data_IF_279043385115
#
_entry.id   IF_279043385115
#
_cell.length_a   1.000
_cell.length_b   1.000
_cell.length_c   1.000
_cell.angle_alpha   90.00
_cell.angle_beta   90.00
_cell.angle_gamma   90.00
#
_symmetry.space_group_name_H-M   'P 1'
#
loop_
_entity.id
_entity.type
_entity.pdbx_description
1 polymer ?
#
# COMPACT_ATOMS: atom_id res chain seq x y z
N UNK A 1 20.00 10.09 0.76
CA UNK A 1 19.69 9.33 -0.31
C UNK A 1 18.04 9.78 0.08
N UNK A 2 17.56 10.23 -1.86
CA UNK A 2 16.37 10.62 -2.12
C UNK A 2 15.70 9.29 -2.52
N UNK A 3 14.69 9.03 -2.16
CA UNK A 3 14.02 7.59 -2.57
C UNK A 3 13.14 8.16 -4.14
N UNK A 4 13.24 7.69 -5.10
CA UNK A 4 12.25 8.21 -6.24
C UNK A 4 10.80 8.43 -6.38
N UNK A 5 10.00 9.37 -6.76
CA UNK A 5 8.87 9.25 -6.66
C UNK A 5 7.73 8.37 -7.51
N UNK A 6 6.76 7.67 -6.88
CA UNK A 6 5.86 6.67 -7.10
C UNK A 6 5.11 6.00 -6.30
N UNK A 7 4.78 4.49 -6.80
CA UNK A 7 4.11 4.27 -5.46
C UNK A 7 4.93 3.45 -4.78
N UNK A 8 4.60 2.53 -3.54
CA UNK A 8 5.43 1.91 -2.45
C UNK A 8 4.57 1.38 -2.09
N UNK A 9 5.01 -0.07 -1.42
CA UNK A 9 4.02 -0.96 -0.52
C UNK A 9 4.99 -1.09 0.84
N UNK A 10 4.60 -1.02 1.61
CA UNK A 10 5.06 -1.25 2.74
C UNK A 10 5.25 -2.71 3.26
N UNK A 11 6.49 -2.86 3.17
CA UNK A 11 6.74 -4.46 3.79
C UNK A 11 6.43 -4.61 5.04
N UNK A 12 7.56 -3.89 5.70
CA UNK A 12 7.64 -4.12 7.20
C UNK A 12 8.16 -2.77 7.80
N UNK A 13 7.98 -2.64 8.91
CA UNK A 13 8.92 -2.12 10.45
C UNK A 13 9.70 -2.50 10.57
N UNK A 14 10.41 -1.84 10.80
CA UNK A 14 12.19 -2.29 11.52
C UNK A 14 13.06 -1.13 12.45
N UNK A 15 12.45 -1.49 13.71
CA UNK A 15 12.73 -0.13 14.74
C UNK A 15 11.93 0.89 14.82
N UNK A 16 12.70 1.90 14.17
CA UNK A 16 12.31 3.22 13.80
C UNK A 16 12.24 3.52 12.72
N UNK A 17 12.03 2.85 11.68
CA UNK A 17 12.19 2.82 10.23
C UNK A 17 11.51 2.06 9.83
N UNK A 18 10.96 2.39 8.08
CA UNK A 18 9.70 1.10 7.53
C UNK A 18 10.46 0.67 6.14
N UNK A 19 10.22 -0.17 6.00
CA UNK A 19 11.06 -0.86 4.61
C UNK A 19 9.80 -1.09 3.75
N UNK A 20 9.91 -0.38 2.19
CA UNK A 20 8.70 -0.51 1.54
C UNK A 20 9.22 -0.89 0.01
N UNK A 21 8.57 -1.15 -0.18
CA UNK A 21 9.04 -2.11 -1.99
C UNK A 21 8.16 -0.84 -2.99
N UNK A 22 8.94 0.09 -3.90
CA UNK A 22 8.90 0.13 -4.91
C UNK A 22 8.34 -0.37 -5.99
N UNK A 23 8.24 0.33 -7.40
CA UNK A 23 7.50 -0.16 -8.18
C UNK A 23 8.87 -0.84 -9.31
N UNK A 24 10.08 -0.36 -8.72
CA UNK A 24 10.97 -0.95 -9.59
C UNK A 24 11.12 -2.38 -9.10
N UNK A 25 10.84 -2.84 -8.00
CA UNK A 25 10.84 -4.08 -7.34
C UNK A 25 11.77 -3.66 -5.92
N UNK A 26 12.42 -3.20 -6.09
CA UNK A 26 13.81 -2.63 -5.14
C UNK A 26 13.34 -2.26 -3.22
N UNK A 27 13.70 -2.04 -2.83
CA UNK A 27 12.96 -1.81 -1.32
C UNK A 27 14.19 -0.49 -0.74
N UNK A 28 13.40 0.32 -0.22
CA UNK A 28 13.87 1.64 0.30
C UNK A 28 13.24 1.61 1.55
N UNK A 29 14.36 2.53 2.32
CA UNK A 29 14.17 2.79 3.47
C UNK A 29 13.46 4.26 4.37
N UNK A 30 12.47 4.09 4.61
CA UNK A 30 11.69 5.21 5.08
C UNK A 30 11.32 5.83 6.64
N UNK A 31 11.94 6.71 6.79
CA UNK A 31 11.94 7.47 8.49
C UNK A 31 10.27 7.74 8.74
N UNK A 32 9.40 8.14 7.98
CA UNK A 32 8.27 8.63 8.86
C UNK A 32 6.92 8.26 7.26
N UNK A 33 5.79 7.63 8.19
CA UNK A 33 4.95 7.74 7.29
C UNK A 33 3.80 8.29 7.09
N UNK A 34 2.93 8.25 6.66
CA UNK A 34 1.30 9.14 6.48
C UNK A 34 0.68 8.00 7.88
N UNK A 35 0.02 9.05 8.61
CA UNK A 35 -0.86 8.80 9.72
C UNK A 35 -1.85 7.67 8.87
N UNK A 36 -1.79 6.62 9.92
CA UNK A 36 -2.81 5.39 9.88
C UNK A 36 -1.87 4.43 8.65
N UNK A 37 -1.09 4.82 8.22
CA UNK A 37 -0.30 3.30 7.80
C UNK A 37 0.07 2.50 8.15
N UNK A 38 0.56 1.27 7.27
CA UNK A 38 0.50 0.09 8.14
C UNK A 38 0.85 -1.37 7.24
N UNK A 39 1.40 -2.54 7.69
CA UNK A 39 2.15 -3.70 6.87
C UNK A 39 1.10 -3.74 5.51
N UNK A 40 1.68 -3.37 4.44
CA UNK A 40 0.44 -3.41 3.39
C UNK A 40 -0.13 -2.80 2.57
N UNK A 41 0.19 -1.74 3.55
CA UNK A 41 -0.58 -0.41 2.81
C UNK A 41 -0.07 0.49 2.20
N UNK A 42 -0.39 0.77 0.66
CA UNK A 42 0.56 1.32 -0.33
C UNK A 42 0.50 3.08 -0.21
N UNK A 43 1.75 3.87 -0.31
CA UNK A 43 1.66 5.13 -0.07
C UNK A 43 2.35 5.64 -1.76
N UNK A 44 1.79 6.89 -1.83
CA UNK A 44 2.64 7.75 -2.96
C UNK A 44 3.38 8.32 -2.73
N UNK A 45 4.72 8.83 -3.30
CA UNK A 45 5.53 9.75 -3.51
C UNK A 45 5.61 10.34 -4.07
N UNK A 46 5.44 11.63 -3.69
CA UNK A 46 5.42 12.75 -4.63
C UNK A 46 6.08 14.29 -3.99
N UNK A 47 7.63 13.77 -4.45
CA UNK A 47 8.48 14.79 -3.66
C UNK A 47 8.89 14.98 -1.98
N UNK A 48 8.57 15.55 -1.43
CA UNK A 48 8.59 15.92 0.05
C UNK A 48 7.45 14.74 0.22
N UNK A 49 6.23 14.96 -0.09
CA UNK A 49 5.47 14.52 -0.02
C UNK A 49 4.93 12.75 0.03
N UNK A 50 4.34 12.09 1.30
CA UNK A 50 3.56 11.07 1.05
C UNK A 50 2.10 11.01 1.78
N UNK A 51 1.55 10.21 0.62
CA UNK A 51 0.06 9.79 0.62
C UNK A 51 -0.51 8.52 0.46
N UNK A 52 -1.31 8.15 1.58
CA UNK A 52 -1.97 6.81 1.42
C UNK A 52 -2.37 6.94 0.63
N UNK A 53 -2.74 5.43 -0.18
CA UNK A 53 -3.43 5.14 -1.67
C UNK A 53 -4.90 4.72 -1.10
N UNK A 54 -5.74 5.82 -1.30
CA UNK A 54 -7.21 5.28 -0.84
C UNK A 54 -8.26 4.46 -1.51
N UNK A 55 -7.71 3.66 -2.30
CA UNK A 55 -8.54 3.28 -2.90
C UNK A 55 -9.03 1.99 -3.00
N UNK A 56 -7.91 1.03 -1.94
CA UNK A 56 -7.77 -0.32 -1.84
C UNK A 56 -8.71 -0.97 -0.81
N UNK A 57 -9.23 0.05 -0.27
CA UNK A 57 -10.65 -0.46 0.33
C UNK A 57 -11.58 -0.53 -0.64
N UNK A 58 -11.92 0.30 -1.71
CA UNK A 58 -13.00 -0.06 -2.67
C UNK A 58 -13.22 -1.34 -3.44
N UNK A 59 -11.59 -1.27 -3.46
CA UNK A 59 -11.37 -2.05 -4.42
C UNK A 59 -11.57 -4.04 -3.83
N UNK A 60 -11.41 -4.05 -2.63
CA UNK A 60 -11.72 -5.13 -1.97
C UNK A 60 -12.87 -5.26 -1.46
N UNK A 61 -13.94 -4.57 -1.43
CA UNK A 61 -15.71 -4.39 -1.29
C UNK A 61 -16.09 -5.25 -2.82
N UNK A 62 -15.17 -4.61 -4.05
CA UNK A 62 -15.42 -4.94 -4.98
C UNK A 62 -15.41 -6.33 -5.41
N UNK A 63 -14.67 -7.08 -5.07
CA UNK A 63 -14.02 -8.25 -4.64
C UNK A 63 -14.88 -9.18 -4.02
N UNK A 64 -15.23 -8.93 -2.98
CA UNK A 64 -16.13 -9.06 -2.09
C UNK A 64 -17.24 -9.69 -2.43
N UNK A 65 -18.07 -8.61 -3.01
CA UNK A 65 -19.47 -8.55 -3.78
C UNK A 65 -19.18 -9.78 -5.02
N UNK A 66 -18.40 -9.84 -5.59
CA UNK A 66 -18.28 -10.45 -7.09
C UNK A 66 -18.19 -12.10 -6.01
N UNK A 67 -17.46 -12.19 -5.32
CA UNK A 67 -17.18 -13.42 -4.48
C UNK A 67 -18.79 -13.97 -4.15
N UNK A 68 -19.58 -13.30 -3.52
CA UNK A 68 -20.58 -13.75 -2.88
C UNK A 68 -21.57 -14.11 -3.93
N UNK A 69 -21.34 -13.46 -5.02
CA UNK A 69 -22.46 -13.72 -5.82
C UNK A 69 -22.56 -15.13 -7.01
N UNK A 70 -21.55 -15.25 -7.32
CA UNK A 70 -20.37 -16.55 -7.59
C UNK A 70 -21.04 -17.47 -6.67
N UNK A 71 -20.49 -17.35 -5.04
CA UNK A 71 -21.26 -18.38 -4.91
C UNK A 71 -22.81 -18.89 -4.34
N UNK A 72 -23.82 -17.49 -4.74
CA UNK A 72 -24.97 -17.29 -4.55
C UNK A 72 -25.60 -18.68 -5.63
N UNK A 73 -24.77 -18.12 -7.03
CA UNK A 73 -25.07 -18.57 -8.34
C UNK A 73 -24.88 -19.66 -8.56
N UNK A 74 -24.30 -20.49 -7.68
CA UNK A 74 -24.15 -21.81 -7.38
C UNK A 74 -25.26 -22.85 -6.52
N UNK A 75 -26.38 -22.16 -5.87
CA UNK A 75 -27.40 -22.77 -5.38
C UNK A 75 -28.42 -22.51 -6.69
#
# INVERSE_FOLDING_TARGET
MLQPNGKYTIDRQEGKVWVLEGEDGQTYVFDWLPEGAKEGDRVIKDGDNLTLEPVQQSERDEIKSRMDRLFKKRR
#
